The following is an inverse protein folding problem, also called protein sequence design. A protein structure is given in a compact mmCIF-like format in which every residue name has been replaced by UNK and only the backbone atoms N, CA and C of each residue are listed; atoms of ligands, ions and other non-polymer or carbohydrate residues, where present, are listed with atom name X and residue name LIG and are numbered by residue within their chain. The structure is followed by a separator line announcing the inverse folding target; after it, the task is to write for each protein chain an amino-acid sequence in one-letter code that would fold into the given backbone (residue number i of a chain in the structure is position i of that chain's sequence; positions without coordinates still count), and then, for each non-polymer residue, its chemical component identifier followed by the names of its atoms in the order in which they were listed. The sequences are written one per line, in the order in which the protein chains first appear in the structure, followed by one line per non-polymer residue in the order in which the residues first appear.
data_IF_517626284303
#
_entry.id   IF_517626284303
#
_cell.length_a   1.000
_cell.length_b   1.000
_cell.length_c   1.000
_cell.angle_alpha   90.00
_cell.angle_beta   90.00
_cell.angle_gamma   90.00
#
_symmetry.space_group_name_H-M   'P 1'
#
loop_
_entity.id
_entity.type
_entity.pdbx_description
1 polymer ?
#
# COMPACT_ATOMS: atom_id res chain seq x y z
N UNK A 1 32.71 -5.27 10.53
CA UNK A 1 31.81 -5.82 9.51
C UNK A 1 30.51 -4.77 10.02
N UNK A 2 29.83 -4.33 9.06
CA UNK A 2 28.99 -3.36 9.07
C UNK A 2 27.71 -3.86 8.34
N UNK A 3 25.87 -4.07 9.12
CA UNK A 3 24.85 -4.75 8.56
C UNK A 3 24.35 -3.22 8.39
N UNK A 4 23.01 -3.62 7.08
CA UNK A 4 22.22 -2.08 7.03
C UNK A 4 21.32 -2.84 6.14
N UNK A 5 19.84 -2.42 6.31
CA UNK A 5 18.60 -2.33 5.73
C UNK A 5 18.70 -1.55 4.48
N UNK A 6 17.88 -1.38 3.82
CA UNK A 6 16.91 -0.16 2.75
C UNK A 6 16.22 0.49 3.32
N UNK A 7 14.99 -0.32 3.96
CA UNK A 7 14.09 -0.12 4.73
C UNK A 7 13.95 -0.37 6.10
N UNK A 8 13.59 0.22 7.03
CA UNK A 8 13.70 0.08 8.24
C UNK A 8 12.17 -0.10 9.16
N UNK A 9 11.14 -0.02 8.33
CA UNK A 9 10.23 0.25 8.71
C UNK A 9 8.78 -0.40 7.77
N UNK A 10 9.55 -1.66 6.42
CA UNK A 10 8.65 -1.70 5.67
C UNK A 10 6.81 -1.61 6.00
N UNK A 11 5.92 -2.65 5.04
CA UNK A 11 4.75 -3.36 4.79
C UNK A 11 5.45 -4.84 5.30
N UNK A 12 4.11 -5.40 5.89
CA UNK A 12 3.87 -7.01 5.66
C UNK A 12 3.98 -7.24 3.88
N UNK A 13 4.85 -8.28 3.50
CA UNK A 13 4.66 -8.38 1.95
C UNK A 13 5.40 -7.76 1.05
N UNK A 14 6.53 -6.43 1.57
CA UNK A 14 7.18 -6.02 1.00
C UNK A 14 8.54 -6.39 0.77
N UNK A 15 9.62 -6.70 -0.25
CA UNK A 15 10.45 -6.60 -0.29
C UNK A 15 11.35 -5.43 0.39
N UNK A 16 12.56 -6.23 1.30
CA UNK A 16 13.51 -5.48 1.64
C UNK A 16 15.43 -6.23 1.70
N UNK A 17 16.40 -5.25 1.18
CA UNK A 17 17.30 -5.67 1.15
C UNK A 17 17.94 -5.21 2.15
N UNK A 18 18.91 -6.32 2.62
CA UNK A 18 20.10 -6.22 3.36
C UNK A 18 21.36 -6.27 3.16
N UNK A 19 22.33 -5.47 3.08
CA UNK A 19 23.61 -5.15 2.76
C UNK A 19 24.64 -5.67 4.25
N UNK A 20 25.72 -6.25 3.42
CA UNK A 20 26.55 -6.40 4.29
C UNK A 20 27.62 -6.48 4.07
N UNK A 21 28.85 -5.53 4.77
CA UNK A 21 29.88 -5.06 4.15
C UNK A 21 30.91 -5.56 4.82
N UNK A 22 32.00 -6.68 4.51
CA UNK A 22 33.09 -7.13 5.80
C UNK A 22 34.63 -6.45 5.09
N UNK A 23 34.58 -5.99 5.72
CA UNK A 23 35.93 -5.52 5.87
C UNK A 23 37.44 -6.09 6.40
N UNK A 24 38.53 -6.39 5.55
CA UNK A 24 39.46 -6.77 6.56
C UNK A 24 40.81 -5.58 6.64
N UNK A 25 40.98 -4.71 8.02
CA UNK A 25 41.48 -3.82 8.26
C UNK A 25 43.14 -4.50 8.41
N UNK A 26 43.26 -5.36 8.33
CA UNK A 26 44.74 -6.23 8.44
C UNK A 26 45.99 -6.54 9.68
N UNK A 27 46.88 -6.90 9.37
CA UNK A 27 47.88 -6.72 8.18
C UNK A 27 48.06 -7.68 7.24
N UNK A 28 47.82 -8.75 7.99
CA UNK A 28 47.27 -10.24 6.28
C UNK A 28 45.56 -10.05 6.01
N UNK A 29 46.23 -10.58 4.44
CA UNK A 29 44.90 -11.16 4.01
C UNK A 29 44.47 -12.07 4.94
N UNK A 30 42.91 -12.08 4.90
CA UNK A 30 42.04 -13.15 5.38
C UNK A 30 41.83 -14.34 4.32
N UNK A 31 42.01 -15.14 5.28
CA UNK A 31 41.70 -16.29 4.59
C UNK A 31 40.60 -17.26 4.64
N UNK A 32 39.70 -18.79 4.54
CA UNK A 32 39.18 -19.49 4.78
C UNK A 32 37.67 -18.12 5.72
N UNK A 33 37.45 -17.26 5.29
CA UNK A 33 36.66 -16.51 5.88
C UNK A 33 34.66 -17.08 5.49
N UNK A 34 34.19 -16.93 7.13
CA UNK A 34 32.83 -17.31 6.71
C UNK A 34 32.42 -16.63 7.38
N UNK A 35 31.24 -15.98 6.90
CA UNK A 35 30.15 -15.01 7.46
C UNK A 35 28.88 -15.73 7.53
N UNK A 36 27.91 -16.01 8.63
CA UNK A 36 26.63 -16.15 9.05
C UNK A 36 25.99 -15.40 9.38
N UNK A 37 24.87 -15.07 8.39
CA UNK A 37 23.44 -14.39 8.71
C UNK A 37 22.56 -14.97 7.63
N UNK A 38 21.86 -16.29 8.94
CA UNK A 38 20.46 -16.63 8.55
C UNK A 38 19.02 -15.75 8.60
N UNK A 39 18.58 -15.50 7.84
CA UNK A 39 17.12 -14.89 8.27
C UNK A 39 16.17 -15.48 9.03
N UNK A 40 16.07 -14.69 10.14
CA UNK A 40 14.94 -15.57 10.80
C UNK A 40 13.79 -14.90 10.69
N UNK A 41 12.84 -15.96 11.70
CA UNK A 41 11.44 -16.03 11.30
C UNK A 41 10.74 -14.46 10.99
N UNK A 42 9.87 -14.23 10.09
CA UNK A 42 9.15 -12.94 10.27
C UNK A 42 9.72 -12.55 8.53
N UNK A 43 11.08 -13.33 7.56
CA UNK A 43 11.08 -12.82 6.72
C UNK A 43 11.44 -13.97 5.66
N UNK A 44 11.24 -14.18 4.42
CA UNK A 44 11.31 -15.11 3.41
C UNK A 44 12.19 -14.62 2.44
N UNK A 45 13.58 -15.43 2.14
CA UNK A 45 14.37 -15.34 1.26
C UNK A 45 13.91 -15.57 -0.02
N UNK A 46 14.69 -14.36 -0.57
CA UNK A 46 14.36 -13.87 -2.43
C UNK A 46 15.14 -14.16 -3.06
N UNK A 47 16.46 -13.43 -2.77
CA UNK A 47 17.74 -13.75 -3.75
C UNK A 47 18.84 -12.56 -2.84
N UNK A 48 19.92 -13.00 -3.38
CA UNK A 48 21.49 -12.59 -2.84
C UNK A 48 22.27 -12.07 -3.92
N UNK A 49 23.06 -11.37 -4.09
CA UNK A 49 24.27 -11.15 -4.61
C UNK A 49 25.13 -10.81 -3.57
N UNK A 50 26.82 -11.69 -4.11
CA UNK A 50 27.96 -11.29 -3.67
C UNK A 50 28.91 -10.48 -4.00
N UNK A 51 30.07 -10.09 -4.10
CA UNK A 51 31.20 -9.33 -4.39
C UNK A 51 32.20 -10.28 -4.51
N UNK A 52 31.89 -11.17 -3.69
CA UNK A 52 33.25 -12.47 -3.62
C UNK A 52 32.57 -13.85 -2.91
N UNK A 53 32.62 -15.06 -3.39
CA UNK A 53 32.34 -16.24 -2.84
C UNK A 53 30.63 -16.78 -3.09
N UNK A 54 30.10 -17.05 -2.45
CA UNK A 54 28.73 -17.83 -2.21
C UNK A 54 27.94 -17.62 -1.01
N UNK A 55 26.71 -17.19 -1.22
CA UNK A 55 25.58 -17.29 -0.29
C UNK A 55 24.81 -19.21 -0.21
N UNK A 56 24.52 -19.70 0.74
CA UNK A 56 23.98 -20.44 0.85
C UNK A 56 22.48 -20.23 2.03
N UNK A 57 21.22 -20.10 1.14
CA UNK A 57 20.09 -19.26 2.22
C UNK A 57 19.57 -20.52 3.21
N UNK A 58 19.59 -22.05 3.20
CA UNK A 58 19.08 -22.26 4.30
C UNK A 58 19.74 -23.04 5.10
N UNK A 59 21.33 -22.50 5.14
CA UNK A 59 22.42 -22.49 6.04
C UNK A 59 22.48 -20.91 6.72
N UNK A 60 22.11 -20.19 5.61
CA UNK A 60 23.15 -18.44 5.90
C UNK A 60 24.39 -18.26 5.97
N UNK A 61 25.09 -19.37 5.42
CA UNK A 61 26.26 -19.15 5.25
C UNK A 61 26.87 -18.36 4.09
N UNK A 62 27.43 -17.34 4.26
CA UNK A 62 28.33 -16.93 2.99
C UNK A 62 29.73 -17.21 3.21
N UNK A 63 30.19 -18.24 2.39
CA UNK A 63 31.56 -18.28 1.92
C UNK A 63 32.03 -17.64 1.02
N UNK A 64 32.65 -16.77 1.93
CA UNK A 64 33.78 -15.73 1.43
C UNK A 64 34.95 -15.61 0.77
N UNK A 65 35.67 -16.78 1.49
CA UNK A 65 36.99 -17.07 0.59
C UNK A 65 37.84 -16.22 1.37
N UNK A 66 38.32 -15.66 0.52
CA UNK A 66 39.83 -14.58 0.75
C UNK A 66 39.54 -13.31 0.59
N UNK A 67 39.69 -12.90 1.92
CA UNK A 67 39.22 -11.02 1.54
C UNK A 67 41.19 -10.32 2.20
N UNK A 68 40.96 -10.05 1.07
CA UNK A 68 42.35 -8.98 1.19
C UNK A 68 42.95 -7.98 1.50
N UNK A 69 43.82 -7.79 2.50
CA UNK A 69 44.46 -6.66 3.25
C UNK A 69 43.94 -5.21 2.52
N UNK A 70 42.88 -4.48 3.87
CA UNK A 70 42.30 -2.81 3.01
C UNK A 70 40.81 -3.30 1.69
N UNK A 71 40.61 -4.51 1.60
CA UNK A 71 39.21 -4.80 0.73
C UNK A 71 38.33 -5.08 1.60
N UNK A 72 36.97 -4.59 1.06
CA UNK A 72 35.82 -4.73 1.57
C UNK A 72 34.92 -5.84 0.55
N UNK A 73 34.05 -6.94 1.26
CA UNK A 73 33.59 -7.20 0.25
C UNK A 73 31.74 -7.31 0.78
N UNK A 74 30.89 -7.25 0.20
CA UNK A 74 30.00 -7.18 0.06
C UNK A 74 28.79 -8.22 -0.24
N UNK A 75 27.95 -8.79 0.96
CA UNK A 75 26.73 -9.48 0.45
C UNK A 75 25.39 -8.77 0.77
N UNK A 76 24.51 -8.79 -0.54
CA UNK A 76 22.88 -8.12 -0.77
C UNK A 76 21.85 -9.41 -0.26
N UNK A 77 21.09 -9.30 0.79
CA UNK A 77 20.16 -10.46 0.74
C UNK A 77 18.90 -9.62 0.32
N UNK A 78 18.07 -9.85 -0.36
CA UNK A 78 16.90 -9.75 -0.39
C UNK A 78 15.38 -10.71 -0.06
N UNK A 79 14.51 -10.11 1.06
CA UNK A 79 13.73 -11.14 1.44
C UNK A 79 12.32 -10.13 1.36
N UNK A 80 11.48 -10.88 1.44
CA UNK A 80 10.26 -10.65 1.22
C UNK A 80 9.49 -10.97 3.48
N UNK A 81 9.35 -9.57 3.92
CA UNK A 81 8.99 -9.19 5.29
C UNK A 81 7.14 -10.07 5.19
N UNK A 82 7.48 -11.33 6.45
CA UNK A 82 6.17 -11.94 6.45
C UNK A 82 5.50 -11.98 8.20
N UNK A 83 6.39 -11.13 9.42
CA UNK A 83 5.58 -10.51 10.32
C UNK A 83 5.53 -9.38 10.11
N UNK A 84 4.59 -8.71 11.34
CA UNK A 84 4.62 -7.40 11.77
C UNK A 84 5.27 -7.56 13.12
N UNK A 85 5.77 -8.67 13.64
CA UNK A 85 6.51 -8.18 14.80
C UNK A 85 8.28 -7.68 14.18
N UNK A 86 8.88 -6.69 15.46
CA UNK A 86 9.97 -6.26 15.35
C UNK A 86 11.13 -7.55 14.75
N UNK A 87 11.55 -7.75 14.19
CA UNK A 87 12.82 -8.29 13.69
C UNK A 87 13.68 -8.14 13.39
N UNK A 88 15.12 -8.75 14.21
CA UNK A 88 16.12 -8.31 14.32
C UNK A 88 16.81 -9.50 13.48
N UNK A 89 17.93 -9.08 12.07
CA UNK A 89 18.61 -10.03 11.78
C UNK A 89 19.92 -9.90 11.91
N UNK A 90 20.54 -10.64 12.47
CA UNK A 90 21.90 -10.82 12.85
C UNK A 90 23.40 -11.33 11.87
N UNK A 91 24.55 -10.63 11.26
CA UNK A 91 25.75 -11.27 10.86
C UNK A 91 26.73 -11.60 12.09
N UNK A 92 27.52 -12.21 11.76
CA UNK A 92 28.82 -12.73 12.26
C UNK A 92 29.73 -13.47 11.47
N UNK A 93 31.07 -12.86 12.14
CA UNK A 93 31.74 -14.08 11.03
C UNK A 93 31.87 -14.99 12.23
N UNK A 94 32.00 -16.23 11.52
CA UNK A 94 32.18 -17.96 12.47
C UNK A 94 33.56 -18.64 12.03
N UNK A 95 34.30 -17.90 10.97
CA UNK A 95 35.20 -18.67 10.64
C UNK A 95 36.48 -17.59 10.00
N UNK A 96 37.85 -17.59 10.16
CA UNK A 96 38.65 -16.87 9.53
C UNK A 96 39.90 -17.85 10.15
N UNK A 97 40.97 -17.70 9.45
CA UNK A 97 42.68 -17.98 9.42
C UNK A 97 43.15 -17.85 10.63
N UNK A 98 43.39 -16.23 10.19
CA UNK A 98 44.02 -15.24 10.47
C UNK A 98 43.43 -14.74 12.23
N UNK A 99 44.42 -14.50 12.83
CA UNK A 99 44.12 -13.86 14.21
C UNK A 99 43.45 -12.75 14.30
N UNK A 100 42.55 -12.36 15.17
CA UNK A 100 41.90 -11.07 14.95
C UNK A 100 42.14 -10.48 16.73
N UNK A 101 42.88 -9.58 16.57
CA UNK A 101 43.46 -9.31 18.26
C UNK A 101 41.95 -8.43 19.02
N UNK A 102 40.76 -8.08 18.64
CA UNK A 102 40.14 -7.61 19.14
C UNK A 102 38.93 -8.12 18.82
N UNK A 103 38.42 -9.20 17.99
CA UNK A 103 37.43 -9.68 17.99
C UNK A 103 37.78 -11.45 17.73
N UNK A 104 36.69 -12.44 18.52
CA UNK A 104 36.84 -13.75 18.40
C UNK A 104 35.53 -14.20 17.58
N UNK A 105 35.81 -14.80 15.94
CA UNK A 105 34.89 -15.71 15.65
C UNK A 105 33.48 -16.66 16.13
N UNK A 106 32.40 -16.30 15.55
CA UNK A 106 31.49 -17.32 16.75
C UNK A 106 31.34 -17.30 18.08
N UNK A 107 31.63 -16.48 18.60
CA UNK A 107 31.37 -15.88 20.06
C UNK A 107 30.09 -15.75 20.66
N UNK A 108 29.41 -14.80 19.42
CA UNK A 108 28.11 -14.16 19.74
C UNK A 108 28.15 -13.22 20.56
N UNK A 109 29.29 -12.07 20.60
CA UNK A 109 29.81 -11.10 21.25
C UNK A 109 29.03 -9.43 20.58
N UNK A 110 28.09 -9.05 20.73
CA UNK A 110 27.64 -7.79 20.05
C UNK A 110 28.40 -6.55 20.12
N UNK A 111 29.44 -6.47 21.24
CA UNK A 111 29.88 -5.50 20.91
C UNK A 111 31.74 -5.43 20.26
N UNK A 112 31.90 -6.75 19.70
CA UNK A 112 32.94 -6.92 18.79
C UNK A 112 32.21 -6.45 17.16
N UNK A 113 33.25 -6.00 16.69
CA UNK A 113 33.20 -5.61 15.34
C UNK A 113 33.18 -6.59 14.09
N UNK A 114 33.44 -8.01 14.65
CA UNK A 114 33.16 -9.49 13.54
C UNK A 114 31.18 -9.25 13.77
N UNK A 115 30.33 -8.69 14.17
CA UNK A 115 29.12 -9.06 14.52
C UNK A 115 28.15 -8.15 14.15
N UNK A 116 27.09 -7.85 13.69
CA UNK A 116 26.74 -6.92 13.61
C UNK A 116 24.98 -7.61 13.38
N UNK A 117 24.17 -6.30 13.54
CA UNK A 117 22.36 -6.41 13.43
C UNK A 117 21.94 -5.47 12.56
N UNK A 118 20.62 -5.81 11.74
CA UNK A 118 19.93 -4.90 11.44
C UNK A 118 18.48 -4.85 11.40
N UNK A 119 17.79 -3.77 12.75
CA UNK A 119 16.75 -4.33 12.82
C UNK A 119 15.96 -3.99 12.04
N UNK A 120 14.11 -4.29 11.16
CA UNK A 120 13.73 -3.62 10.81
C UNK A 120 12.62 -4.04 11.93
N UNK A 121 11.64 -2.96 12.07
CA UNK A 121 10.12 -2.60 12.72
C UNK A 121 9.22 -2.40 11.48
N UNK A 122 9.06 -3.53 10.72
CA UNK A 122 7.61 -3.79 10.37
C UNK A 122 6.61 -2.78 10.78
N UNK A 123 5.28 -1.88 9.80
CA UNK A 123 4.71 -1.37 10.25
C UNK A 123 3.58 -2.12 10.53
N UNK A 124 3.19 -2.02 12.30
CA UNK A 124 2.42 -3.47 12.70
C UNK A 124 0.53 -3.29 11.50
N UNK A 125 0.74 -4.62 11.38
CA UNK A 125 -1.08 -5.32 10.89
C UNK A 125 -1.87 -5.07 11.82
N UNK A 126 -2.51 -3.83 11.47
CA UNK A 126 -3.21 -3.67 12.26
C UNK A 126 -4.46 -3.96 11.42
N UNK A 127 -5.49 -5.40 12.34
CA UNK A 127 -6.61 -5.83 11.98
C UNK A 127 -7.37 -4.71 11.72
N UNK A 128 -8.31 -4.64 10.49
CA UNK A 128 -8.93 -3.52 9.74
C UNK A 128 -9.97 -3.09 10.87
N UNK A 129 -9.72 -1.85 10.75
CA UNK A 129 -10.66 -1.02 10.93
C UNK A 129 -11.15 0.02 10.41
N UNK A 130 -12.26 -0.58 9.41
CA UNK A 130 -13.42 0.11 8.72
C UNK A 130 -13.81 0.60 7.04
N UNK A 131 -14.56 0.08 6.38
CA UNK A 131 -15.24 1.27 6.15
C UNK A 131 -16.76 0.14 6.30
N UNK A 132 -17.61 -0.50 7.19
CA UNK A 132 -18.68 -1.32 7.31
C UNK A 132 -19.72 -0.66 6.07
N UNK A 133 -20.45 -0.95 4.97
CA UNK A 133 -21.59 -0.71 4.60
C UNK A 133 -22.60 -1.12 5.12
N UNK A 134 -23.81 -0.36 5.63
CA UNK A 134 -24.68 -0.21 6.53
C UNK A 134 -24.68 -1.62 7.46
N UNK A 135 -23.51 -1.39 8.83
CA UNK A 135 -23.23 -1.88 9.45
C UNK A 135 -22.17 -1.45 10.91
N UNK A 136 -21.92 -0.10 10.12
CA UNK A 136 -20.58 0.57 11.22
C UNK A 136 -21.07 0.51 12.56
N UNK A 137 -22.24 1.45 12.55
CA UNK A 137 -23.30 1.68 13.40
C UNK A 137 -23.20 0.36 14.82
N UNK A 138 -23.12 -0.83 14.59
CA UNK A 138 -23.13 -1.62 16.27
C UNK A 138 -22.50 -2.59 16.67
N UNK A 139 -20.70 -2.28 16.10
CA UNK A 139 -19.91 -2.67 16.81
C UNK A 139 -19.63 -1.13 18.44
N UNK A 140 -19.79 -2.21 19.78
CA UNK A 140 -20.06 -1.88 20.78
C UNK A 140 -18.60 -2.12 21.64
N UNK A 141 -17.71 -2.42 21.17
CA UNK A 141 -16.40 -2.85 21.37
C UNK A 141 -15.56 -2.08 20.38
N UNK A 142 -14.63 -1.22 20.79
CA UNK A 142 -13.65 0.06 20.54
C UNK A 142 -14.53 0.59 20.09
N UNK A 143 -13.82 1.77 20.95
CA UNK A 143 -14.31 3.48 20.53
C UNK A 143 -12.93 4.15 21.09
N UNK A 144 -12.26 4.87 20.27
CA UNK A 144 -11.64 5.71 19.97
C UNK A 144 -10.79 6.04 18.46
N UNK A 145 -11.60 7.06 17.97
CA UNK A 145 -10.59 7.62 17.08
C UNK A 145 -10.49 9.16 17.12
N UNK A 146 -9.10 9.78 16.86
CA UNK A 146 -8.83 11.00 17.22
C UNK A 146 -7.97 11.25 16.68
N UNK A 147 -7.86 12.62 16.61
CA UNK A 147 -8.02 13.94 15.35
C UNK A 147 -6.89 14.43 14.87
N UNK A 148 -5.89 13.51 15.42
CA UNK A 148 -4.02 13.90 15.10
C UNK A 148 -3.52 15.55 15.91
N UNK A 149 -4.32 15.57 16.61
CA UNK A 149 -3.73 16.71 18.01
C UNK A 149 -2.87 16.25 18.65
N UNK A 150 -3.32 16.55 20.33
CA UNK A 150 -3.06 15.19 21.37
C UNK A 150 -4.40 15.61 22.15
N UNK A 151 -4.91 14.41 22.95
CA UNK A 151 -5.77 14.79 24.12
C UNK A 151 -7.04 14.50 24.05
N UNK A 152 -7.67 14.13 22.91
CA UNK A 152 -8.98 14.59 22.99
C UNK A 152 -10.08 13.41 22.10
N UNK A 153 -10.02 12.03 22.99
CA UNK A 153 -10.33 11.01 22.66
C UNK A 153 -12.01 10.93 23.51
N UNK A 154 -13.43 10.78 23.31
CA UNK A 154 -14.27 10.55 23.81
C UNK A 154 -15.54 9.71 23.87
N UNK A 155 -15.55 9.43 25.63
CA UNK A 155 -16.81 8.22 26.04
C UNK A 155 -18.18 9.11 25.66
N UNK A 156 -18.25 10.10 25.10
CA UNK A 156 -19.60 10.96 24.57
C UNK A 156 -20.34 10.33 23.60
N UNK A 157 -20.46 9.54 22.67
CA UNK A 157 -21.10 8.96 21.92
C UNK A 157 -23.15 8.99 21.70
N UNK A 158 -23.37 9.78 22.87
CA UNK A 158 -24.61 9.85 23.20
C UNK A 158 -25.28 11.46 23.28
N UNK A 159 -24.52 12.25 23.20
CA UNK A 159 -24.76 13.41 22.87
C UNK A 159 -25.01 14.07 21.58
N UNK A 160 -26.57 14.57 21.90
CA UNK A 160 -26.93 15.15 20.61
C UNK A 160 -25.96 15.95 19.61
N UNK A 161 -25.19 16.07 20.05
CA UNK A 161 -24.03 16.85 19.47
C UNK A 161 -22.56 16.03 19.16
N UNK A 162 -22.89 14.78 18.62
CA UNK A 162 -21.62 13.58 17.89
C UNK A 162 -21.73 13.71 16.47
N UNK A 163 -20.14 13.97 16.29
CA UNK A 163 -20.38 14.13 14.73
C UNK A 163 -20.82 13.16 13.43
N UNK A 164 -21.53 14.00 12.89
CA UNK A 164 -22.26 13.05 11.73
C UNK A 164 -21.43 12.70 10.54
N UNK A 165 -19.82 12.55 10.37
CA UNK A 165 -18.87 12.62 9.83
C UNK A 165 -17.68 12.93 9.92
N UNK A 166 -16.70 12.44 10.22
CA UNK A 166 -15.38 12.37 10.26
C UNK A 166 -14.49 11.04 8.93
N UNK A 167 -13.89 12.08 7.90
CA UNK A 167 -13.17 11.06 7.01
C UNK A 167 -11.86 11.69 7.18
N UNK A 168 -11.03 11.01 7.71
CA UNK A 168 -9.63 11.18 7.81
C UNK A 168 -8.91 12.64 7.01
N UNK A 169 -7.85 13.47 7.70
CA UNK A 169 -7.26 14.33 7.11
C UNK A 169 -6.50 13.57 6.14
N UNK A 170 -6.38 13.80 4.64
CA UNK A 170 -5.49 12.91 3.86
C UNK A 170 -4.12 12.90 3.85
N UNK A 171 -3.67 11.44 4.51
CA UNK A 171 -2.21 11.14 4.76
C UNK A 171 -0.82 11.50 3.82
N UNK A 172 -1.58 12.07 2.65
CA UNK A 172 -0.26 13.17 1.75
C UNK A 172 0.67 13.73 2.40
N UNK A 173 1.23 13.19 3.20
CA UNK A 173 2.36 13.98 3.43
C UNK A 173 3.68 14.17 3.05
N UNK A 174 4.05 13.60 1.58
CA UNK A 174 4.66 13.25 0.63
C UNK A 174 4.49 14.16 -0.67
N UNK A 175 3.34 14.72 -0.66
CA UNK A 175 2.47 15.75 -1.47
C UNK A 175 3.30 16.97 -1.30
N UNK A 176 3.41 17.50 -2.92
CA UNK A 176 3.92 19.01 -2.86
C UNK A 176 3.29 19.67 -2.10
N UNK A 177 1.88 19.33 -1.88
CA UNK A 177 1.15 20.43 -0.79
C UNK A 177 0.61 19.62 -0.05
N UNK A 178 1.43 19.21 1.25
CA UNK A 178 1.33 18.10 2.55
C UNK A 178 -0.24 18.67 2.80
N UNK A 179 -1.05 17.56 2.58
CA UNK A 179 -2.43 17.19 3.41
C UNK A 179 -3.27 17.83 2.43
N UNK A 180 -2.97 17.72 1.47
CA UNK A 180 -3.63 18.12 -0.21
C UNK A 180 -3.37 17.31 -1.47
N UNK A 181 -4.21 16.87 -2.19
CA UNK A 181 -3.65 16.14 -3.32
C UNK A 181 -4.17 17.21 -4.75
N UNK A 182 -2.87 16.90 -5.71
CA UNK A 182 -3.52 17.39 -7.13
C UNK A 182 -4.64 16.88 -8.03
N UNK A 183 -5.82 17.74 -7.67
CA UNK A 183 -7.39 17.08 -8.30
C UNK A 183 -6.59 16.59 -10.21
N UNK A 184 -7.05 15.34 -10.50
CA UNK A 184 -6.86 15.00 -11.91
C UNK A 184 -7.43 16.09 -12.93
N UNK A 185 -8.53 16.43 -12.23
CA UNK A 185 -9.96 17.73 -13.22
C UNK A 185 -9.80 18.45 -13.20
N UNK A 186 -9.29 19.63 -11.79
CA UNK A 186 -9.09 20.51 -11.99
C UNK A 186 -7.68 21.10 -12.05
N UNK A 187 -6.63 20.39 -12.13
CA UNK A 187 -5.64 20.53 -11.80
C UNK A 187 -4.71 21.89 -10.76
N UNK A 188 -5.84 21.78 -9.72
CA UNK A 188 -5.60 22.09 -8.65
C UNK A 188 -5.41 21.36 -7.32
N UNK A 189 -4.18 21.89 -6.12
CA UNK A 189 -4.42 21.24 -4.91
C UNK A 189 -5.31 21.32 -3.76
N UNK A 190 -6.06 20.08 -3.74
CA UNK A 190 -7.25 20.24 -3.20
C UNK A 190 -6.97 19.09 -1.76
N UNK A 191 -8.04 19.68 -0.82
CA UNK A 191 -7.98 18.77 0.30
C UNK A 191 -9.30 17.37 -0.13
N UNK A 192 -8.63 16.51 0.06
CA UNK A 192 -9.73 15.00 -0.24
C UNK A 192 -8.84 13.96 -0.32
N UNK A 193 -9.34 13.02 -1.04
CA UNK A 193 -8.91 11.70 -1.16
C UNK A 193 -8.84 11.34 -2.88
N UNK A 194 -7.13 11.27 -2.95
CA UNK A 194 -7.30 10.63 -4.32
C UNK A 194 -7.01 8.97 -4.32
N UNK A 195 -8.07 8.43 -4.65
CA UNK A 195 -8.20 6.65 -4.73
C UNK A 195 -7.58 6.59 -5.73
N UNK A 196 -6.73 5.35 -5.81
CA UNK A 196 -5.14 4.57 -6.64
C UNK A 196 -3.75 5.09 -6.48
N UNK A 197 -3.49 6.39 -5.75
CA UNK A 197 -2.65 7.05 -5.11
C UNK A 197 -1.56 5.79 -4.45
N UNK A 198 -1.08 4.86 -4.55
CA UNK A 198 -0.42 3.75 -3.52
C UNK A 198 0.86 4.24 -2.87
N UNK A 199 1.38 5.03 -3.88
CA UNK A 199 2.62 6.01 -2.95
C UNK A 199 2.38 7.34 -2.34
N UNK A 200 0.91 7.70 -2.62
CA UNK A 200 0.99 8.60 -1.21
C UNK A 200 1.47 10.14 -2.06
N UNK A 201 1.73 10.39 -2.56
CA UNK A 201 2.88 11.70 -3.43
C UNK A 201 1.92 12.97 -3.73
N UNK A 202 0.37 12.27 -3.92
CA UNK A 202 -0.93 13.38 -3.53
C UNK A 202 -1.15 13.97 -5.64
N UNK A 203 -0.76 12.51 -6.38
CA UNK A 203 -0.72 13.07 -7.35
C UNK A 203 -0.92 11.69 -8.27
N UNK A 204 -1.75 11.64 -9.60
CA UNK A 204 -1.73 10.47 -10.63
C UNK A 204 -0.82 10.17 -11.48
N UNK A 205 0.36 9.39 -11.10
CA UNK A 205 1.66 8.61 -11.97
C UNK A 205 1.31 7.86 -12.83
N UNK A 206 1.97 7.73 -13.94
CA UNK A 206 1.93 7.28 -14.99
C UNK A 206 1.50 5.53 -15.30
N UNK A 207 1.75 4.81 -13.71
CA UNK A 207 1.13 3.18 -13.65
C UNK A 207 -0.20 3.82 -12.82
N UNK A 208 -0.69 4.52 -12.31
CA UNK A 208 -1.80 4.61 -11.32
C UNK A 208 -3.20 4.81 -12.37
N UNK A 209 -4.06 4.02 -12.00
CA UNK A 209 -5.47 4.89 -12.39
C UNK A 209 -6.12 5.68 -10.95
N UNK A 210 -6.47 6.48 -11.17
CA UNK A 210 -6.83 7.44 -10.05
C UNK A 210 -8.29 8.19 -10.10
N UNK A 211 -9.24 7.67 -9.00
CA UNK A 211 -10.69 8.96 -8.74
C UNK A 211 -10.43 9.92 -7.66
N UNK A 212 -10.12 11.48 -8.09
CA UNK A 212 -10.55 12.17 -6.60
C UNK A 212 -12.04 12.43 -6.54
N UNK A 213 -12.08 12.70 -5.09
CA UNK A 213 -12.94 12.92 -4.72
C UNK A 213 -12.95 13.69 -3.17
N UNK A 214 -13.31 14.98 -3.06
CA UNK A 214 -12.97 16.14 -1.94
C UNK A 214 -14.09 15.10 -0.75
N UNK A 215 -13.10 16.02 0.63
CA UNK A 215 -13.77 15.54 1.84
C UNK A 215 -15.37 15.05 1.93
N UNK A 216 -15.81 16.10 0.97
CA UNK A 216 -17.41 16.37 1.81
C UNK A 216 -17.98 15.03 0.30
N UNK A 217 -17.83 15.25 -1.15
CA UNK A 217 -18.07 14.21 -1.65
C UNK A 217 -18.23 12.62 -1.33
N UNK A 218 -16.66 12.25 -0.60
CA UNK A 218 -16.38 11.13 -0.51
C UNK A 218 -17.53 11.22 0.98
N UNK A 219 -17.49 11.80 1.83
CA UNK A 219 -18.91 11.72 3.14
C UNK A 219 -19.89 11.68 2.06
N UNK A 220 -20.45 11.91 1.80
CA UNK A 220 -21.54 11.58 0.86
C UNK A 220 -21.66 10.45 -0.43
N UNK A 221 -20.53 10.20 -0.90
CA UNK A 221 -20.72 8.81 -0.98
C UNK A 221 -20.70 8.08 -0.06
N UNK A 222 -20.21 7.58 1.06
CA UNK A 222 -20.05 6.83 1.99
C UNK A 222 -21.78 6.87 2.92
N UNK A 223 -22.45 8.06 2.88
CA UNK A 223 -23.55 8.30 3.52
C UNK A 223 -25.27 8.03 2.70
N UNK A 224 -25.35 6.79 2.72
CA UNK A 224 -26.37 6.27 2.12
C UNK A 224 -27.49 6.90 1.90
N UNK A 225 -28.20 7.68 2.79
CA UNK A 225 -29.13 8.84 2.90
C UNK A 225 -29.27 9.80 1.66
N UNK A 226 -28.80 10.01 0.80
CA UNK A 226 -28.92 11.04 -0.04
C UNK A 226 -29.18 10.93 -1.44
N UNK A 227 -28.60 9.47 -1.72
CA UNK A 227 -28.67 9.16 -3.09
C UNK A 227 -29.38 8.50 -4.07
N UNK A 228 -29.45 8.73 -5.31
CA UNK A 228 -30.30 8.22 -6.41
C UNK A 228 -30.15 6.55 -6.01
N UNK A 229 -31.16 5.72 -4.56
CA UNK A 229 -31.10 4.68 -4.54
C UNK A 229 -30.99 3.82 -5.52
N UNK A 230 -31.38 3.71 -6.93
CA UNK A 230 -31.06 2.94 -7.92
C UNK A 230 -29.67 2.80 -8.91
N UNK A 231 -29.23 3.78 -8.67
CA UNK A 231 -27.86 3.48 -9.59
C UNK A 231 -26.53 3.26 -9.10
N UNK A 232 -26.61 1.99 -9.99
CA UNK A 232 -25.48 0.90 -9.41
C UNK A 232 -23.63 1.87 -9.08
N UNK A 233 -23.08 2.83 -9.90
CA UNK A 233 -21.90 4.03 -9.52
C UNK A 233 -22.08 3.97 -8.06
N UNK A 234 -22.72 4.87 -7.37
CA UNK A 234 -22.50 4.39 -6.37
C UNK A 234 -22.09 3.89 -5.17
N UNK A 235 -23.34 2.40 -5.70
CA UNK A 235 -22.99 1.31 -4.63
C UNK A 235 -21.47 0.81 -5.20
N UNK A 236 -20.63 1.03 -6.34
CA UNK A 236 -19.64 0.45 -6.32
C UNK A 236 -18.31 1.63 -5.69
N UNK A 237 -18.97 3.13 -5.68
CA UNK A 237 -18.16 4.01 -5.59
C UNK A 237 -18.11 4.34 -4.10
N UNK A 238 -18.77 3.45 -3.41
CA UNK A 238 -19.12 3.65 -2.03
C UNK A 238 -18.40 2.16 -1.63
N UNK A 239 -18.17 1.35 -2.04
CA UNK A 239 -16.94 0.49 -1.59
C UNK A 239 -15.81 1.12 -2.05
N UNK A 240 -15.84 1.22 -3.50
CA UNK A 240 -13.94 2.24 -3.52
C UNK A 240 -13.52 3.35 -2.14
N UNK A 241 -14.84 3.72 -2.23
CA UNK A 241 -14.33 4.80 -0.99
C UNK A 241 -13.75 4.12 0.26
N UNK A 242 -14.58 3.11 0.91
CA UNK A 242 -14.66 2.29 1.64
C UNK A 242 -13.09 1.50 1.93
N UNK A 243 -13.11 1.04 0.60
CA UNK A 243 -11.69 0.18 0.22
C UNK A 243 -10.44 1.21 0.37
N UNK A 244 -10.49 2.17 -0.21
CA UNK A 244 -9.68 3.13 -0.57
C UNK A 244 -9.09 4.05 1.46
N UNK A 245 -9.77 3.96 1.96
CA UNK A 245 -9.93 4.63 3.19
C UNK A 245 -9.56 3.33 4.42
N UNK A 246 -9.54 2.04 4.43
CA UNK A 246 -8.97 0.88 4.98
C UNK A 246 -7.46 1.04 4.25
N UNK A 247 -7.33 1.60 2.84
CA UNK A 247 -5.70 1.24 2.94
C UNK A 247 -5.00 1.84 3.19
N UNK A 248 -5.42 3.86 3.28
CA UNK A 248 -5.20 4.88 3.96
C UNK A 248 -4.71 4.25 5.34
N UNK A 249 -5.92 3.82 5.93
CA UNK A 249 -5.46 3.69 7.56
C UNK A 249 -4.12 1.75 7.78
N UNK A 250 -3.84 1.76 6.62
CA UNK A 250 -2.50 0.62 6.83
C UNK A 250 -2.95 -0.72 6.33
N UNK A 251 -3.79 -0.47 6.06
CA UNK A 251 -4.44 -2.05 5.73
C UNK A 251 -4.26 -2.67 4.17
N UNK A 252 -3.77 -4.02 4.45
CA UNK A 252 -3.36 -4.05 2.75
C UNK A 252 -4.78 -4.48 2.15
N UNK A 253 -4.16 -3.49 0.53
CA UNK A 253 -5.36 -3.34 -0.75
C UNK A 253 -5.49 -4.19 -1.39
N UNK A 254 -6.76 -4.83 -1.84
CA UNK A 254 -7.13 -5.43 -3.06
C UNK A 254 -6.88 -4.62 -4.38
N UNK A 255 -5.60 -4.37 -4.95
CA UNK A 255 -5.02 -3.22 -5.76
C UNK A 255 -5.72 -3.53 -7.22
N UNK A 256 -6.13 -4.54 -7.40
CA UNK A 256 -6.27 -5.10 -8.94
C UNK A 256 -7.80 -4.29 -8.29
N UNK A 257 -8.74 -4.75 -7.70
CA UNK A 257 -10.26 -4.84 -7.58
C UNK A 257 -10.38 -2.92 -7.42
N UNK A 258 -9.88 -2.20 -6.50
CA UNK A 258 -9.62 -0.88 -6.61
C UNK A 258 -9.17 -0.20 -7.54
N UNK A 259 -8.45 -1.17 -8.80
CA UNK A 259 -7.93 -0.77 -10.34
C UNK A 259 -9.18 -1.02 -11.11
N UNK A 260 -9.70 -2.06 -11.26
CA UNK A 260 -11.07 -2.27 -11.70
C UNK A 260 -12.35 -1.66 -11.56
N UNK A 261 -12.45 -1.59 -10.17
CA UNK A 261 -13.36 -0.18 -9.48
C UNK A 261 -13.04 1.31 -10.25
N UNK A 262 -11.92 1.58 -10.19
CA UNK A 262 -11.97 2.93 -10.80
C UNK A 262 -11.96 3.30 -12.22
N UNK A 263 -11.68 2.03 -12.78
CA UNK A 263 -11.65 2.02 -14.08
C UNK A 263 -13.35 2.22 -15.12
N UNK A 264 -13.98 1.19 -13.93
CA UNK A 264 -15.13 0.86 -14.50
C UNK A 264 -16.24 2.33 -14.37
N UNK A 265 -15.73 3.04 -12.96
CA UNK A 265 -16.18 4.32 -12.89
C UNK A 265 -16.38 5.31 -13.65
N UNK A 266 -14.84 5.57 -14.31
CA UNK A 266 -14.37 6.25 -15.15
C UNK A 266 -14.98 5.88 -16.41
N UNK A 267 -14.90 4.19 -16.85
CA UNK A 267 -16.14 4.26 -18.16
C UNK A 267 -17.29 4.65 -18.29
N UNK A 268 -17.95 4.78 -16.68
CA UNK A 268 -19.46 4.72 -16.63
C UNK A 268 -19.88 6.35 -16.31
N UNK A 269 -18.90 7.06 -15.93
CA UNK A 269 -18.97 8.88 -15.55
C UNK A 269 -18.61 9.38 -16.64
N UNK A 270 -19.24 10.95 -16.42
CA UNK A 270 -19.04 11.94 -17.18
C UNK A 270 -17.46 12.19 -17.26
N UNK A 271 -16.81 12.97 -18.35
CA UNK A 271 -15.53 13.24 -18.64
C UNK A 271 -15.65 14.80 -18.20
N UNK A 272 -15.34 15.20 -17.57
CA UNK A 272 -15.60 16.87 -17.52
C UNK A 272 -14.54 17.55 -17.77
N UNK A 273 -13.20 17.14 -17.89
CA UNK A 273 -12.31 18.06 -18.22
C UNK A 273 -12.20 17.59 -19.92
N UNK A 274 -12.21 16.83 -20.81
CA UNK A 274 -12.14 16.34 -21.63
C UNK A 274 -10.72 15.44 -22.15
N UNK A 275 -10.44 14.96 -21.49
CA UNK A 275 -9.14 13.75 -21.42
C UNK A 275 -9.51 13.11 -21.81
N UNK A 276 -10.81 12.41 -22.89
CA UNK A 276 -11.09 11.40 -22.75
C UNK A 276 -11.43 10.34 -21.58
N UNK A 277 -11.60 10.37 -20.55
CA UNK A 277 -11.81 9.29 -19.25
C UNK A 277 -12.91 9.72 -18.36
N UNK A 278 -14.02 8.94 -17.95
CA UNK A 278 -14.59 9.90 -16.85
C UNK A 278 -13.93 9.92 -15.56
N UNK A 279 -14.54 11.10 -14.77
CA UNK A 279 -13.76 11.20 -13.67
C UNK A 279 -14.17 10.81 -12.43
N UNK A 280 -15.05 10.21 -12.56
CA UNK A 280 -15.84 9.33 -10.98
C UNK A 280 -16.83 10.02 -10.38
N UNK A 281 -16.94 11.31 -11.20
CA UNK A 281 -18.09 12.42 -10.78
C UNK A 281 -19.49 12.15 -10.56
N UNK A 282 -19.77 11.39 -8.91
CA UNK A 282 -21.00 11.11 -8.90
C UNK A 282 -21.75 11.84 -7.92
N UNK A 283 -21.52 13.20 -8.07
CA UNK A 283 -22.42 13.73 -7.42
C UNK A 283 -23.06 14.60 -8.97
N UNK A 284 -22.23 14.76 -9.84
CA UNK A 284 -23.05 15.32 -10.88
C UNK A 284 -24.06 14.13 -12.00
N UNK A 285 -24.42 13.31 -11.32
CA UNK A 285 -25.50 12.33 -11.53
C UNK A 285 -26.74 12.61 -11.02
N UNK A 286 -27.08 13.58 -10.28
CA UNK A 286 -28.18 13.58 -8.95
C UNK A 286 -28.90 14.25 -9.95
N UNK A 287 -28.63 15.07 -11.10
CA UNK A 287 -30.56 15.94 -11.70
C UNK A 287 -29.82 16.60 -12.83
N UNK A 288 -29.59 16.08 -14.24
CA UNK A 288 -29.59 17.00 -15.39
C UNK A 288 -28.99 16.24 -16.40
N UNK A 289 -28.01 15.60 -16.37
CA UNK A 289 -26.98 15.24 -17.66
C UNK A 289 -28.09 14.24 -17.91
N UNK A 290 -27.48 13.69 -19.71
CA UNK A 290 -27.75 12.54 -20.47
C UNK A 290 -27.18 11.70 -19.74
N UNK A 291 -26.97 11.12 -18.69
CA UNK A 291 -26.68 10.10 -18.56
C UNK A 291 -27.35 9.34 -17.32
N UNK A 292 -27.96 8.26 -17.95
CA UNK A 292 -29.45 7.51 -17.79
C UNK A 292 -28.44 6.27 -15.93
N UNK A 293 -29.33 6.20 -15.48
CA UNK A 293 -28.88 5.25 -13.96
C UNK A 293 -28.58 3.85 -14.88
N UNK A 294 -27.12 3.07 -13.77
CA UNK A 294 -27.08 2.37 -13.97
C UNK A 294 -27.53 1.16 -13.55
N UNK A 295 -28.86 0.71 -13.66
CA UNK A 295 -29.45 -0.06 -13.15
C UNK A 295 -29.39 -1.49 -12.83
N UNK A 296 -29.70 -2.23 -11.72
CA UNK A 296 -28.81 -3.44 -11.17
C UNK A 296 -29.16 -4.98 -12.30
N UNK A 297 -30.16 -4.53 -12.92
CA UNK A 297 -30.03 -5.59 -14.62
C UNK A 297 -29.33 -4.77 -15.49
N UNK A 298 -28.83 -3.75 -15.26
CA UNK A 298 -27.91 -3.76 -16.63
C UNK A 298 -26.91 -4.58 -16.76
N UNK A 299 -26.16 -4.90 -18.20
CA UNK A 299 -25.22 -5.56 -18.82
C UNK A 299 -24.00 -5.53 -18.18
N UNK A 300 -24.01 -4.09 -18.27
CA UNK A 300 -22.58 -3.65 -17.71
C UNK A 300 -22.36 -4.05 -15.63
N UNK A 301 -23.37 -3.75 -15.00
CA UNK A 301 -23.25 -4.34 -13.60
C UNK A 301 -23.51 -6.13 -13.24
N UNK A 302 -23.73 -6.69 -14.59
CA UNK A 302 -24.18 -8.10 -13.87
C UNK A 302 -23.22 -8.84 -14.93
N UNK A 303 -22.41 -8.69 -16.07
CA UNK A 303 -21.32 -8.88 -16.99
C UNK A 303 -20.36 -8.27 -17.63
N UNK A 304 -20.33 -7.61 -16.81
CA UNK A 304 -18.61 -6.75 -17.35
C UNK A 304 -18.95 -5.30 -18.76
N UNK A 305 -17.47 -5.01 -19.05
CA UNK A 305 -17.45 -4.49 -20.32
C UNK A 305 -16.73 -5.23 -21.02
N UNK A 306 -16.98 -5.45 -22.00
CA UNK A 306 -16.33 -6.24 -23.35
C UNK A 306 -16.61 -5.66 -24.43
N UNK A 307 -17.10 -4.35 -24.46
CA UNK A 307 -17.14 -3.68 -25.99
C UNK A 307 -16.18 -2.44 -25.94
N UNK A 308 -15.95 -2.18 -27.30
CA UNK A 308 -15.52 -0.71 -27.24
C UNK A 308 -16.06 0.41 -26.81
N UNK A 309 -15.45 1.37 -25.81
CA UNK A 309 -16.38 2.21 -25.08
C UNK A 309 -16.74 3.03 -26.48
N UNK A 310 -16.58 3.12 -27.69
CA UNK A 310 -17.41 3.89 -28.83
C UNK A 310 -18.60 3.06 -29.07
N UNK A 311 -18.74 2.11 -28.55
CA UNK A 311 -20.36 1.52 -28.72
C UNK A 311 -20.83 1.47 -27.97
N UNK A 312 -20.58 2.08 -26.41
CA UNK A 312 -21.41 2.41 -25.58
C UNK A 312 -22.40 3.80 -25.45
N UNK A 313 -23.44 4.09 -24.78
CA UNK A 313 -24.22 4.80 -25.40
C UNK A 313 -23.82 6.03 -24.49
N UNK A 314 -24.38 7.82 -24.97
CA UNK A 314 -23.68 8.45 -24.32
C UNK A 314 -24.19 8.69 -23.32
N UNK A 315 -23.07 9.88 -22.57
CA UNK A 315 -22.11 10.50 -22.39
C UNK A 315 -20.91 9.31 -22.89
N UNK A 316 -21.07 7.75 -22.22
CA UNK A 316 -20.03 7.32 -21.87
C UNK A 316 -18.95 6.59 -23.30
N UNK A 317 -19.66 7.11 -24.15
CA UNK A 317 -19.17 6.78 -25.51
C UNK A 317 -17.75 7.75 -26.11
N UNK A 318 -17.66 8.45 -25.10
CA UNK A 318 -16.80 10.03 -25.41
C UNK A 318 -15.55 9.28 -24.79
N UNK A 319 -15.55 8.30 -23.46
CA UNK A 319 -14.26 7.99 -22.68
C UNK A 319 -13.15 6.54 -23.53
N UNK A 320 -12.62 8.05 -24.38
CA UNK A 320 -11.86 6.68 -25.08
C UNK A 320 -10.74 6.62 -24.77
N UNK A 321 -10.40 7.17 -23.76
CA UNK A 321 -8.95 7.25 -23.11
C UNK A 321 -9.02 5.62 -21.71
N UNK A 322 -10.35 5.04 -21.46
CA UNK A 322 -10.43 4.17 -21.11
C UNK A 322 -10.13 2.47 -21.83
N UNK A 323 -10.68 3.08 -23.43
CA UNK A 323 -9.84 2.06 -24.33
C UNK A 323 -8.96 0.50 -23.97
N UNK A 324 -8.05 0.93 -23.01
CA UNK A 324 -7.05 0.37 -22.68
C UNK A 324 -7.22 -0.67 -21.51
N UNK A 325 -8.01 -0.48 -20.74
CA UNK A 325 -8.34 -1.05 -19.99
C UNK A 325 -9.55 -1.92 -20.06
N UNK A 326 -9.75 -2.26 -20.83
CA UNK A 326 -11.14 -3.14 -21.68
C UNK A 326 -10.39 -4.42 -21.89
N UNK A 327 -10.96 -5.41 -21.51
CA UNK A 327 -12.09 -6.16 -21.02
C UNK A 327 -12.27 -5.45 -19.45
N UNK A 328 -13.15 -5.32 -18.91
CA UNK A 328 -13.49 -4.95 -17.34
C UNK A 328 -14.57 -5.80 -16.86
N UNK A 329 -14.53 -6.01 -15.39
CA UNK A 329 -14.68 -7.23 -14.74
C UNK A 329 -16.54 -6.36 -14.70
N UNK A 330 -17.34 -7.53 -14.00
CA UNK A 330 -18.78 -6.59 -14.21
C UNK A 330 -19.14 -6.32 -12.67
N UNK A 331 -19.33 -4.78 -12.49
CA UNK A 331 -19.33 -4.18 -11.16
C UNK A 331 -20.15 -4.61 -10.39
N UNK A 332 -21.06 -5.92 -10.23
CA UNK A 332 -21.48 -6.65 -8.77
C UNK A 332 -20.24 -7.06 -8.10
N UNK A 333 -19.23 -7.61 -9.44
CA UNK A 333 -18.27 -8.62 -9.19
C UNK A 333 -17.67 -7.67 -8.33
N UNK A 334 -16.79 -6.67 -8.94
CA UNK A 334 -15.90 -6.01 -8.28
C UNK A 334 -16.46 -5.07 -6.78
N UNK A 335 -17.71 -4.80 -6.99
CA UNK A 335 -18.42 -4.64 -6.00
C UNK A 335 -18.21 -5.77 -4.73
N UNK A 336 -18.61 -6.58 -4.81
CA UNK A 336 -18.67 -7.57 -4.08
C UNK A 336 -17.46 -8.13 -3.30
N UNK A 337 -16.15 -7.86 -4.37
CA UNK A 337 -14.42 -8.36 -3.43
C UNK A 337 -14.61 -7.05 -2.64
N UNK A 338 -15.09 -5.79 -3.23
CA UNK A 338 -14.45 -5.01 -2.38
C UNK A 338 -15.31 -4.83 -0.74
N UNK A 339 -16.44 -4.97 -1.43
CA UNK A 339 -17.79 -5.08 0.14
C UNK A 339 -16.95 -6.17 1.15
N UNK A 340 -16.47 -7.25 0.61
CA UNK A 340 -16.20 -8.35 1.28
C UNK A 340 -14.94 -7.59 1.92
N UNK A 341 -13.96 -7.95 1.17
CA UNK A 341 -13.23 -6.72 2.04
C UNK A 341 -13.26 -5.75 2.97
N UNK A 342 -14.15 -4.56 2.55
CA UNK A 342 -14.15 -3.62 3.33
C UNK A 342 -14.98 -4.42 5.12
N UNK A 343 -15.47 -5.62 5.07
CA UNK A 343 -16.46 -5.92 6.02
C UNK A 343 -15.55 -7.31 6.58
N UNK A 344 -14.35 -7.97 6.10
CA UNK A 344 -14.11 -9.05 6.71
C UNK A 344 -12.37 -8.77 6.82
N UNK A 345 -11.93 -7.60 5.72
CA UNK A 345 -10.47 -7.79 5.25
C UNK A 345 -9.99 -8.64 4.48
N UNK A 346 -8.60 -9.01 3.63
CA UNK A 346 -8.35 -9.71 2.97
C UNK A 346 -7.76 -11.30 3.04
#
# INVERSE_FOLDING_TARGET
MVKEVDNTTPNVGENITFTINLTNDGPNDATNVDVKDLLPDGLTYVSDTTSEGSYDEETGTWDVGTVENGDTETLTITATVTSAAAIENIAQVTASDQFDPDSTPNNNEPEEDDQDNATVTPLPVIPSPGVRTPGFWQNKKWQKFWDGIEGNEPSQAGQPDFPDGDLFYPPYTNSEEPGKVLDPVTGEYQTGILIGDYNRNGKTDENESTIFYTTDEALDIIKASNKVQQDKRYTLGRSLNASWLNYLAGNPAPTDDITDGIQWLQTLTPDEDGDGKGDGALEDLVTGIDSPPIAASSGFWNGGIDSPISSLPSPYDQNVGMEGALPLPAGNEIHGILDDYNNNGL
#
